data_IF_211931117940
#
_entry.id   IF_211931117940
#
_cell.length_a   1.000
_cell.length_b   1.000
_cell.length_c   1.000
_cell.angle_alpha   90.00
_cell.angle_beta   90.00
_cell.angle_gamma   90.00
#
_symmetry.space_group_name_H-M   'P 1'
#
loop_
_entity.id
_entity.type
_entity.pdbx_description
1 polymer ?
#
# COMPACT_ATOMS: atom_id res chain seq x y z
N UNK A 1 -49.38 51.89 -18.85
CA UNK A 1 -48.67 51.10 -20.43
C UNK A 1 -47.63 50.57 -20.18
N UNK A 2 -47.04 49.67 -20.80
CA UNK A 2 -48.19 48.32 -21.02
C UNK A 2 -48.52 46.99 -20.07
N UNK A 3 -49.55 46.63 -20.31
CA UNK A 3 -49.87 45.25 -19.73
C UNK A 3 -48.44 43.92 -19.61
N UNK A 4 -48.98 43.08 -18.79
CA UNK A 4 -49.28 41.56 -19.58
C UNK A 4 -49.94 40.81 -18.04
N UNK A 5 -50.14 39.79 -18.34
CA UNK A 5 -51.37 38.64 -17.84
C UNK A 5 -50.67 37.78 -17.29
N UNK A 6 -50.79 37.20 -15.99
CA UNK A 6 -51.45 36.18 -15.49
C UNK A 6 -51.07 34.54 -15.95
N UNK A 7 -50.54 33.76 -15.18
CA UNK A 7 -51.31 32.27 -14.77
C UNK A 7 -50.72 32.02 -13.70
N UNK A 8 -50.51 31.91 -12.39
CA UNK A 8 -50.78 30.57 -11.77
C UNK A 8 -52.06 30.24 -11.09
N UNK A 9 -51.56 28.15 -11.05
CA UNK A 9 -52.65 27.87 -10.01
C UNK A 9 -52.40 26.50 -10.22
N UNK A 10 -51.86 25.85 -9.17
CA UNK A 10 -52.09 24.50 -8.58
C UNK A 10 -52.09 23.12 -9.20
N UNK A 11 -51.75 22.15 -8.83
CA UNK A 11 -51.87 20.75 -8.64
C UNK A 11 -53.48 20.33 -8.18
N UNK A 12 -54.02 18.94 -8.03
CA UNK A 12 -53.31 17.76 -8.06
C UNK A 12 -53.97 16.11 -8.31
N UNK A 13 -53.29 15.25 -8.61
CA UNK A 13 -54.11 13.95 -8.38
C UNK A 13 -52.77 12.91 -9.50
N UNK A 14 -52.52 11.65 -7.88
CA UNK A 14 -53.17 10.36 -8.12
C UNK A 14 -51.76 9.59 -9.74
N UNK A 15 -51.13 9.01 -8.69
CA UNK A 15 -49.96 8.16 -9.27
C UNK A 15 -51.77 6.54 -9.51
N UNK A 16 -51.67 5.90 -11.03
CA UNK A 16 -52.38 4.88 -11.33
C UNK A 16 -51.53 3.90 -12.12
N UNK A 17 -51.31 2.58 -11.48
CA UNK A 17 -50.15 1.78 -11.86
C UNK A 17 -50.47 1.14 -13.43
N UNK A 18 -49.92 1.29 -14.65
CA UNK A 18 -49.75 0.34 -15.85
C UNK A 18 -48.99 -0.90 -15.56
N UNK A 19 -49.52 -1.96 -16.17
CA UNK A 19 -49.06 -3.22 -16.02
C UNK A 19 -49.06 -3.01 -16.99
N UNK A 20 -48.00 -3.15 -17.95
CA UNK A 20 -47.40 -3.63 -19.38
C UNK A 20 -46.68 -5.37 -19.39
N UNK A 21 -47.61 -5.42 -19.80
CA UNK A 21 -47.12 -7.38 -20.66
C UNK A 21 -46.79 -7.14 -20.97
N UNK A 22 -45.00 -7.64 -21.55
CA UNK A 22 -44.00 -7.82 -22.40
C UNK A 22 -44.00 -9.20 -22.63
N UNK A 23 -44.02 -9.78 -24.58
CA UNK A 23 -44.04 -10.63 -24.62
C UNK A 23 -42.59 -11.55 -24.66
N UNK A 24 -42.83 -12.82 -24.31
CA UNK A 24 -41.73 -13.91 -23.75
C UNK A 24 -41.54 -14.36 -25.41
N UNK A 25 -39.65 -14.08 -25.25
CA UNK A 25 -39.35 -14.65 -26.43
C UNK A 25 -39.55 -16.39 -27.16
N UNK A 26 -39.89 -16.42 -28.28
CA UNK A 26 -39.87 -17.69 -29.08
C UNK A 26 -38.39 -18.63 -28.82
N UNK A 27 -38.22 -20.17 -28.39
CA UNK A 27 -37.12 -20.37 -28.68
C UNK A 27 -36.47 -20.91 -29.85
N UNK A 28 -35.97 -20.07 -30.52
CA UNK A 28 -35.18 -20.82 -31.96
C UNK A 28 -34.00 -21.80 -31.50
N UNK A 29 -34.24 -23.28 -32.00
CA UNK A 29 -33.16 -24.27 -31.69
C UNK A 29 -32.39 -24.09 -33.09
N UNK A 30 -31.06 -23.82 -32.72
CA UNK A 30 -29.95 -23.72 -34.31
C UNK A 30 -29.13 -24.83 -33.78
N UNK A 31 -29.30 -26.09 -34.51
CA UNK A 31 -28.62 -27.23 -34.42
C UNK A 31 -26.85 -26.71 -34.82
N UNK A 32 -26.00 -26.96 -34.30
CA UNK A 32 -24.30 -26.32 -34.53
C UNK A 32 -23.49 -27.65 -34.98
N UNK A 33 -23.27 -27.95 -36.26
CA UNK A 33 -22.05 -29.61 -36.43
C UNK A 33 -21.01 -28.79 -36.13
N UNK A 34 -20.49 -29.55 -35.02
CA UNK A 34 -18.74 -29.56 -34.58
C UNK A 34 -18.29 -30.57 -35.32
N UNK A 35 -17.80 -29.59 -36.31
CA UNK A 35 -16.28 -30.38 -36.99
C UNK A 35 -15.21 -29.98 -36.08
N UNK A 36 -14.40 -31.56 -35.60
CA UNK A 36 -13.52 -31.48 -34.68
C UNK A 36 -12.16 -31.26 -35.70
N UNK A 37 -11.49 -30.44 -35.36
CA UNK A 37 -9.91 -30.72 -35.64
C UNK A 37 -9.17 -31.15 -34.71
N UNK A 38 -8.49 -31.95 -35.16
CA UNK A 38 -7.04 -32.60 -34.12
C UNK A 38 -5.87 -31.76 -34.62
N UNK A 39 -5.44 -31.16 -33.78
CA UNK A 39 -4.45 -30.22 -33.39
C UNK A 39 -3.37 -30.95 -33.37
N UNK A 40 -1.90 -31.26 -33.98
CA UNK A 40 -1.07 -31.73 -33.31
C UNK A 40 -0.08 -30.62 -32.62
N UNK A 41 -0.04 -31.06 -31.20
CA UNK A 41 1.16 -30.49 -30.45
C UNK A 41 2.37 -30.56 -30.16
N UNK A 42 3.11 -30.02 -31.14
CA UNK A 42 4.64 -30.18 -30.55
C UNK A 42 4.60 -30.00 -29.20
N UNK A 43 6.20 -31.11 -28.67
CA UNK A 43 6.25 -30.85 -26.86
C UNK A 43 6.84 -29.57 -27.02
N UNK A 44 6.51 -28.81 -26.33
CA UNK A 44 7.24 -27.61 -25.92
C UNK A 44 8.64 -27.95 -24.72
N UNK A 45 9.65 -27.65 -25.30
CA UNK A 45 10.92 -28.13 -23.99
C UNK A 45 11.01 -26.68 -23.51
N UNK A 46 10.59 -27.51 -22.03
CA UNK A 46 10.79 -26.28 -20.95
C UNK A 46 12.18 -25.88 -20.80
N UNK A 47 12.50 -24.67 -20.35
CA UNK A 47 13.96 -24.59 -19.94
C UNK A 47 13.81 -24.48 -18.55
N UNK A 48 14.67 -25.21 -17.81
CA UNK A 48 14.78 -25.72 -16.78
C UNK A 48 14.75 -24.42 -15.44
N UNK A 49 13.32 -24.67 -14.86
CA UNK A 49 13.26 -23.82 -13.84
C UNK A 49 14.26 -22.95 -13.08
N UNK A 50 15.19 -21.97 -12.96
CA UNK A 50 16.11 -21.57 -12.59
C UNK A 50 15.57 -20.97 -10.77
N UNK A 51 16.14 -22.25 -9.84
CA UNK A 51 15.82 -21.72 -8.37
C UNK A 51 16.27 -20.43 -8.35
N UNK A 52 15.61 -19.84 -7.64
CA UNK A 52 15.59 -18.49 -7.16
C UNK A 52 16.76 -18.50 -6.02
N UNK A 53 17.68 -17.56 -5.99
CA UNK A 53 18.95 -17.93 -4.90
C UNK A 53 17.88 -17.82 -3.91
N UNK A 54 18.30 -18.26 -2.25
CA UNK A 54 17.39 -17.98 -1.34
C UNK A 54 17.57 -16.74 -1.14
N UNK A 55 16.48 -15.44 -0.41
CA UNK A 55 16.34 -14.56 -0.27
C UNK A 55 17.20 -14.21 0.84
N UNK A 56 18.04 -13.32 1.08
CA UNK A 56 18.73 -12.88 2.08
C UNK A 56 17.70 -12.24 2.65
N UNK A 57 17.72 -12.18 4.03
CA UNK A 57 17.20 -11.47 5.17
C UNK A 57 17.66 -10.48 5.67
N UNK A 58 16.97 -9.16 6.08
CA UNK A 58 17.27 -8.10 6.69
C UNK A 58 17.54 -8.59 8.34
N UNK A 59 18.73 -8.65 9.14
CA UNK A 59 18.34 -8.74 10.84
C UNK A 59 18.35 -7.40 11.79
N UNK A 60 17.75 -7.17 12.27
CA UNK A 60 17.44 -5.86 13.01
C UNK A 60 17.19 -6.21 14.01
N UNK A 61 18.04 -5.76 15.19
CA UNK A 61 17.79 -5.30 17.04
C UNK A 61 17.99 -4.29 17.66
N UNK A 62 17.24 -4.30 18.83
CA UNK A 62 17.45 -3.59 19.68
C UNK A 62 17.72 -3.91 21.21
N UNK A 63 18.67 -3.67 21.76
CA UNK A 63 19.65 -3.99 23.02
C UNK A 63 19.09 -3.02 24.42
N UNK A 64 18.79 -3.22 25.46
CA UNK A 64 18.92 -2.44 26.72
C UNK A 64 20.31 -1.92 27.11
N UNK A 65 20.13 -1.15 28.33
CA UNK A 65 21.45 -0.41 28.29
C UNK A 65 22.17 -1.46 29.21
N UNK A 66 21.97 -2.87 29.30
CA UNK A 66 22.85 -3.94 29.86
C UNK A 66 23.11 -5.06 28.84
N UNK A 67 23.06 -4.63 27.37
CA UNK A 67 23.36 -5.30 26.36
C UNK A 67 22.37 -6.56 25.95
N UNK A 68 21.50 -6.36 26.19
CA UNK A 68 20.61 -7.65 26.51
C UNK A 68 19.56 -7.52 25.34
N UNK A 69 19.33 -8.29 24.47
CA UNK A 69 18.17 -8.42 23.23
C UNK A 69 16.95 -8.15 23.94
N UNK A 70 16.17 -7.08 23.79
CA UNK A 70 14.69 -7.26 24.13
C UNK A 70 13.77 -6.83 22.92
N UNK A 71 14.18 -7.04 21.25
CA UNK A 71 13.48 -7.04 19.99
C UNK A 71 14.14 -7.10 19.26
N UNK A 72 13.99 -8.03 18.15
CA UNK A 72 14.39 -9.14 16.92
C UNK A 72 13.84 -8.85 16.04
N UNK A 73 14.06 -8.27 14.81
CA UNK A 73 13.27 -8.37 13.76
C UNK A 73 14.13 -8.86 12.21
N UNK A 74 13.68 -9.80 11.78
CA UNK A 74 14.17 -10.58 10.61
C UNK A 74 12.83 -10.24 9.39
N UNK A 75 13.46 -10.14 8.31
CA UNK A 75 12.60 -9.92 7.29
C UNK A 75 12.88 -8.79 6.08
N UNK A 76 12.26 -8.97 5.33
CA UNK A 76 12.48 -8.24 4.09
C UNK A 76 11.47 -7.33 4.05
N UNK A 77 11.39 -5.90 3.87
CA UNK A 77 10.08 -4.96 3.87
C UNK A 77 10.46 -4.22 2.26
N UNK A 78 9.46 -3.98 1.86
CA UNK A 78 9.15 -3.08 0.73
C UNK A 78 7.76 -2.11 0.34
N UNK A 79 8.25 -0.81 -0.23
CA UNK A 79 7.39 -0.39 0.14
C UNK A 79 6.99 -0.21 -1.64
N UNK A 80 6.04 -0.51 -2.25
CA UNK A 80 5.25 -0.12 -3.64
C UNK A 80 4.63 1.27 -3.21
N UNK A 81 5.09 2.14 -3.96
CA UNK A 81 4.72 3.41 -4.28
C UNK A 81 4.01 4.07 -5.47
N UNK A 82 2.64 4.24 -5.82
CA UNK A 82 1.92 4.86 -6.64
C UNK A 82 2.10 6.47 -6.69
N UNK A 83 2.71 7.50 -7.76
CA UNK A 83 3.06 8.49 -7.40
C UNK A 83 2.97 9.16 -8.56
N UNK A 84 2.69 11.04 -8.23
CA UNK A 84 2.24 12.00 -9.58
C UNK A 84 3.47 12.09 -10.15
N UNK A 85 3.54 11.90 -11.80
CA UNK A 85 5.01 12.43 -11.82
C UNK A 85 4.37 14.30 -13.13
N UNK A 86 4.84 15.00 -12.85
CA UNK A 86 5.20 16.38 -13.44
C UNK A 86 4.40 15.58 -15.24
N UNK A 87 3.58 16.50 -15.28
CA UNK A 87 3.27 16.05 -16.92
C UNK A 87 4.18 16.97 -17.82
N UNK A 88 4.41 15.90 -18.58
CA UNK A 88 5.68 16.42 -19.98
C UNK A 88 4.17 16.99 -20.96
N UNK A 89 4.10 17.96 -21.11
CA UNK A 89 3.02 18.91 -21.92
C UNK A 89 3.18 17.98 -23.20
N UNK A 90 2.25 17.60 -23.15
CA UNK A 90 1.87 16.62 -24.14
C UNK A 90 1.59 18.05 -25.95
N UNK A 91 2.39 18.81 -25.85
CA UNK A 91 2.83 19.58 -27.04
C UNK A 91 1.73 20.44 -27.39
N UNK A 92 1.42 21.45 -27.10
CA UNK A 92 1.29 23.10 -27.91
C UNK A 92 -0.20 22.74 -28.98
N UNK A 93 -1.41 22.04 -28.07
CA UNK A 93 -2.56 22.75 -28.64
C UNK A 93 -3.55 23.04 -28.17
N UNK A 94 -2.80 23.97 -27.55
CA UNK A 94 -3.66 25.25 -26.73
C UNK A 94 -3.56 26.34 -27.93
N UNK A 95 -4.92 26.32 -28.89
CA UNK A 95 -5.34 26.65 -29.80
C UNK A 95 -5.62 27.91 -29.75
N UNK A 96 -4.98 29.49 -30.24
CA UNK A 96 -5.38 31.00 -30.28
C UNK A 96 -6.61 31.18 -30.61
N UNK A 97 -7.39 30.45 -30.07
CA UNK A 97 -8.77 30.63 -29.89
C UNK A 97 -9.26 30.56 -28.29
N UNK A 98 -9.72 32.29 -28.28
CA UNK A 98 -10.55 32.19 -26.72
C UNK A 98 -11.03 31.38 -25.80
N UNK A 99 -11.06 30.07 -25.59
CA UNK A 99 -11.86 29.22 -25.07
C UNK A 99 -11.47 27.80 -25.06
N UNK A 100 -9.87 27.91 -24.86
CA UNK A 100 -9.22 26.45 -24.71
C UNK A 100 -9.48 25.55 -23.63
N UNK A 101 -9.78 24.57 -23.29
CA UNK A 101 -10.01 23.63 -22.22
C UNK A 101 -9.01 22.71 -22.37
N UNK A 102 -7.84 23.24 -22.10
CA UNK A 102 -6.62 22.54 -21.55
C UNK A 102 -7.05 21.18 -20.82
N UNK A 103 -6.81 20.00 -21.25
CA UNK A 103 -6.86 19.02 -20.17
C UNK A 103 -6.09 18.42 -20.05
N UNK A 104 -5.59 18.79 -19.02
CA UNK A 104 -4.25 17.68 -17.94
C UNK A 104 -4.49 16.88 -17.70
N UNK A 105 -4.19 15.60 -18.28
CA UNK A 105 -4.28 14.14 -17.87
C UNK A 105 -3.22 14.22 -16.76
N UNK A 106 -3.05 14.41 -15.59
CA UNK A 106 -2.97 13.72 -14.51
C UNK A 106 -1.95 12.11 -14.54
N UNK A 107 -0.87 11.92 -14.62
CA UNK A 107 -0.21 11.13 -14.79
C UNK A 107 0.18 10.30 -13.59
N UNK A 108 0.56 9.16 -13.48
CA UNK A 108 0.92 8.27 -12.48
C UNK A 108 2.34 7.86 -12.61
N UNK A 109 3.02 7.50 -12.20
CA UNK A 109 3.90 6.51 -11.93
C UNK A 109 4.31 5.09 -10.60
N UNK A 110 4.59 4.19 -10.70
CA UNK A 110 5.03 3.51 -9.65
C UNK A 110 6.39 2.54 -9.56
N UNK A 111 6.93 2.97 -8.38
CA UNK A 111 7.84 3.15 -7.81
C UNK A 111 8.23 1.88 -6.82
N UNK A 112 9.67 0.85 -6.17
CA UNK A 112 9.48 0.69 -5.38
C UNK A 112 11.02 0.87 -4.28
N UNK A 113 10.54 1.20 -3.28
CA UNK A 113 11.77 1.35 -2.58
C UNK A 113 11.66 0.05 -1.45
N UNK A 114 12.97 -0.32 -1.32
CA UNK A 114 13.28 -1.60 -0.02
C UNK A 114 14.25 -0.84 0.69
N UNK A 115 13.46 -1.53 2.17
CA UNK A 115 14.32 -0.98 3.61
C UNK A 115 15.67 -1.83 3.32
N UNK A 116 16.78 -1.18 3.50
CA UNK A 116 17.96 -1.45 3.55
C UNK A 116 18.48 -2.49 4.69
N UNK A 117 19.34 -3.29 4.13
CA UNK A 117 19.81 -4.29 5.36
C UNK A 117 20.81 -3.33 6.65
N UNK A 118 21.20 -3.92 7.51
CA UNK A 118 21.52 -3.15 8.43
C UNK A 118 23.35 -3.02 8.19
N UNK A 119 23.35 -2.13 7.74
CA UNK A 119 25.05 -1.52 7.08
C UNK A 119 25.35 0.08 7.89
N UNK A 120 26.66 0.49 7.93
CA UNK A 120 26.93 1.94 8.35
C UNK A 120 26.09 3.07 7.98
N UNK A 121 25.31 2.87 7.14
CA UNK A 121 24.67 4.10 6.74
C UNK A 121 22.95 3.49 7.02
N UNK A 122 22.83 2.45 7.62
CA UNK A 122 21.42 2.45 8.15
C UNK A 122 21.85 2.46 10.06
N UNK A 123 20.62 3.56 10.53
CA UNK A 123 20.26 3.67 11.79
C UNK A 123 19.44 2.65 12.30
N UNK A 124 19.63 1.95 13.01
CA UNK A 124 18.53 0.84 14.54
C UNK A 124 18.58 1.83 15.34
N UNK A 125 17.52 1.95 15.81
CA UNK A 125 17.24 2.65 17.05
C UNK A 125 16.14 1.98 17.82
N UNK A 126 15.70 2.25 19.11
CA UNK A 126 14.84 1.62 19.73
C UNK A 126 14.53 1.77 21.15
N UNK A 127 13.95 1.40 21.78
CA UNK A 127 13.20 1.17 23.14
C UNK A 127 12.92 -0.52 23.21
N UNK A 128 13.27 -0.85 24.62
CA UNK A 128 13.49 -1.90 25.28
C UNK A 128 11.85 -1.56 26.19
N UNK A 129 11.95 -0.50 26.56
CA UNK A 129 10.52 -0.11 27.61
C UNK A 129 10.37 1.70 27.57
N UNK A 130 8.95 1.95 27.19
CA UNK A 130 8.66 3.43 26.95
C UNK A 130 7.84 3.42 27.80
N UNK A 131 7.79 4.65 28.41
CA UNK A 131 6.93 5.12 29.35
C UNK A 131 5.39 4.92 29.61
N UNK A 132 5.00 4.46 27.99
CA UNK A 132 3.57 3.98 28.14
C UNK A 132 3.55 2.64 28.36
N UNK A 133 4.86 1.64 28.32
CA UNK A 133 5.00 0.53 28.14
C UNK A 133 5.41 -0.35 27.01
N UNK A 134 5.26 0.54 25.59
CA UNK A 134 5.18 -0.16 24.83
C UNK A 134 7.04 -0.42 24.57
N UNK A 135 7.33 -1.50 22.88
CA UNK A 135 8.43 -1.56 22.61
C UNK A 135 8.24 -1.00 21.58
N UNK A 136 9.66 -0.69 20.93
CA UNK A 136 9.58 0.35 19.65
C UNK A 136 11.12 -0.80 19.01
N UNK A 137 11.29 -0.54 17.61
CA UNK A 137 12.22 -0.61 16.69
C UNK A 137 12.21 0.13 15.29
N UNK A 138 12.68 0.77 15.06
CA UNK A 138 12.73 2.02 14.14
C UNK A 138 14.31 2.21 13.00
N UNK A 139 13.74 1.70 12.19
CA UNK A 139 15.26 1.74 10.99
C UNK A 139 15.01 2.81 10.14
N UNK A 140 16.23 3.16 10.38
CA UNK A 140 16.25 4.87 9.27
C UNK A 140 17.27 4.70 8.33
N UNK A 141 17.07 5.47 7.51
CA UNK A 141 18.34 5.36 6.07
C UNK A 141 18.46 6.81 5.02
N UNK A 142 18.81 6.50 4.25
CA UNK A 142 18.87 7.60 3.32
C UNK A 142 20.10 8.61 3.45
N UNK A 143 19.90 9.75 2.86
CA UNK A 143 20.93 10.65 2.88
C UNK A 143 20.15 11.43 4.53
N UNK A 144 21.05 11.79 5.18
CA UNK A 144 20.16 12.55 6.53
C UNK A 144 19.54 11.65 7.24
N UNK A 145 19.44 9.95 7.30
CA UNK A 145 17.54 9.60 7.61
C UNK A 145 16.77 10.08 7.55
N UNK A 146 16.46 10.37 6.48
CA UNK A 146 15.46 11.20 5.70
C UNK A 146 14.03 10.14 5.79
N UNK A 147 14.49 8.95 5.85
CA UNK A 147 13.57 7.39 5.54
C UNK A 147 13.54 6.79 6.50
N UNK A 148 12.62 6.53 6.88
CA UNK A 148 12.48 5.37 8.48
C UNK A 148 11.04 4.75 8.37
N UNK A 149 11.22 3.34 8.88
CA UNK A 149 10.70 2.11 9.02
C UNK A 149 10.08 2.18 10.23
N UNK A 150 9.35 2.54 11.23
CA UNK A 150 9.30 2.05 12.63
C UNK A 150 8.09 1.07 13.44
N UNK A 151 8.33 -0.13 14.18
CA UNK A 151 7.62 -0.50 13.97
C UNK A 151 7.14 -0.51 16.20
N UNK A 152 5.96 -1.14 16.41
CA UNK A 152 5.91 -0.74 17.62
C UNK A 152 5.15 -1.45 18.03
N UNK A 153 5.39 -2.32 19.40
CA UNK A 153 4.95 -3.45 19.66
C UNK A 153 4.45 -2.97 21.24
N UNK A 154 2.92 -3.86 21.26
CA UNK A 154 2.23 -3.35 22.47
C UNK A 154 1.80 -4.82 23.14
N UNK A 155 2.21 -4.81 24.76
CA UNK A 155 1.90 -5.82 25.55
C UNK A 155 0.37 -5.80 26.06
N UNK A 156 -0.01 -7.22 25.97
CA UNK A 156 -1.29 -6.86 26.83
C UNK A 156 -1.30 -7.17 28.51
N UNK A 157 -2.49 -6.90 28.72
CA UNK A 157 -3.14 -6.14 29.39
C UNK A 157 -2.59 -7.37 31.22
N UNK A 158 -2.43 -8.73 30.85
CA UNK A 158 -1.78 -9.54 31.71
C UNK A 158 -0.52 -10.05 31.48
N UNK A 159 -0.01 -9.28 30.86
CA UNK A 159 1.59 -9.26 30.30
C UNK A 159 1.42 -11.14 29.42
N UNK A 160 1.09 -11.67 29.43
CA UNK A 160 1.25 -12.94 28.44
C UNK A 160 0.89 -12.81 26.93
N UNK A 161 0.61 -12.08 26.70
CA UNK A 161 0.79 -11.65 25.18
C UNK A 161 1.30 -10.46 24.31
N UNK A 162 1.92 -10.47 23.49
CA UNK A 162 2.24 -9.03 22.57
C UNK A 162 1.69 -8.55 20.91
N UNK A 163 1.24 -7.68 20.51
CA UNK A 163 1.04 -7.43 19.02
C UNK A 163 2.02 -6.56 18.32
N UNK A 164 1.87 -6.40 17.05
CA UNK A 164 2.53 -5.23 16.52
C UNK A 164 1.47 -4.68 16.32
N UNK A 165 1.36 -3.25 17.66
CA UNK A 165 0.86 -2.04 17.32
C UNK A 165 0.73 -0.99 15.97
N UNK A 166 1.22 0.17 16.16
CA UNK A 166 1.12 1.01 15.22
C UNK A 166 2.99 0.63 14.43
N UNK A 167 2.53 0.83 12.91
CA UNK A 167 3.40 0.59 12.60
C UNK A 167 3.61 2.27 11.30
N UNK A 168 4.69 2.80 11.43
CA UNK A 168 4.94 4.24 10.94
C UNK A 168 5.83 4.14 9.72
N UNK A 169 5.71 4.60 8.50
CA UNK A 169 6.77 4.46 7.65
C UNK A 169 7.11 6.48 7.21
N UNK A 170 7.96 6.50 6.92
CA UNK A 170 8.45 7.87 6.41
C UNK A 170 9.39 7.41 5.22
N UNK A 171 8.77 7.99 3.64
CA UNK A 171 9.60 7.80 2.81
C UNK A 171 10.05 8.98 1.97
N UNK A 172 11.29 9.53 1.93
CA UNK A 172 11.44 10.17 1.40
C UNK A 172 12.05 10.77 -0.33
N UNK A 173 11.19 11.36 -1.27
CA UNK A 173 10.83 11.21 -2.27
C UNK A 173 12.35 12.07 -3.16
N UNK A 174 13.19 11.26 -3.32
CA UNK A 174 14.39 11.26 -4.21
C UNK A 174 14.14 11.20 -5.49
N UNK A 175 14.84 11.69 -6.10
CA UNK A 175 15.30 11.76 -7.47
C UNK A 175 15.51 11.00 -8.26
N UNK A 176 16.38 9.74 -7.74
CA UNK A 176 16.26 8.50 -7.61
C UNK A 176 15.46 7.40 -8.11
N UNK A 177 14.68 7.19 -6.62
CA UNK A 177 13.32 6.47 -7.05
C UNK A 177 12.04 7.19 -7.29
N UNK A 178 12.56 8.13 -7.45
CA UNK A 178 11.01 9.10 -7.93
C UNK A 178 11.15 9.93 -9.21
N UNK A 179 11.59 9.67 -10.50
CA UNK A 179 12.13 10.14 -11.76
C UNK A 179 11.12 11.24 -11.69
N UNK A 180 11.03 12.65 -12.28
CA UNK A 180 10.01 13.67 -12.57
C UNK A 180 8.59 13.42 -10.96
N UNK A 181 8.87 13.13 -9.97
CA UNK A 181 7.58 13.36 -9.22
C UNK A 181 7.84 15.22 -8.88
N UNK A 182 6.07 14.98 -9.02
CA UNK A 182 5.60 16.51 -8.17
C UNK A 182 5.91 17.28 -7.72
N UNK A 183 6.20 15.87 -6.48
CA UNK A 183 6.43 16.13 -5.06
C UNK A 183 7.84 15.71 -4.46
N UNK A 184 8.63 16.03 -5.50
CA UNK A 184 10.44 15.51 -5.28
C UNK A 184 10.59 15.96 -4.14
N UNK A 185 11.73 15.69 -3.51
CA UNK A 185 12.30 16.06 -2.33
C UNK A 185 11.26 16.54 -0.96
N UNK A 186 10.30 16.23 -0.95
CA UNK A 186 9.09 16.08 -0.23
C UNK A 186 9.70 14.55 1.12
N UNK A 187 8.41 14.06 1.78
CA UNK A 187 8.58 12.92 2.61
C UNK A 187 7.27 12.66 2.98
N UNK A 188 6.95 11.02 2.10
CA UNK A 188 5.07 10.82 2.31
C UNK A 188 5.54 9.69 4.22
N UNK A 189 4.45 10.60 4.93
CA UNK A 189 4.15 9.91 5.87
C UNK A 189 2.89 8.44 6.40
N UNK A 190 3.06 7.25 6.62
CA UNK A 190 1.68 6.27 5.93
C UNK A 190 1.69 5.81 7.52
N UNK A 191 0.93 5.86 8.45
CA UNK A 191 0.28 5.19 9.49
C UNK A 191 -0.02 3.50 8.87
N UNK A 192 0.46 2.28 9.29
CA UNK A 192 0.08 1.65 8.67
C UNK A 192 0.05 0.47 9.86
N UNK A 193 -1.66 -0.18 9.51
CA UNK A 193 -2.24 -0.71 10.43
C UNK A 193 -1.59 -2.51 9.63
N UNK A 194 -1.06 -3.49 10.29
CA UNK A 194 -0.42 -4.93 9.98
C UNK A 194 -1.87 -5.85 10.58
N UNK A 195 -2.67 -6.46 9.94
CA UNK A 195 -3.71 -7.55 10.11
C UNK A 195 -3.15 -8.51 9.75
N UNK A 196 -2.35 -9.15 10.73
CA UNK A 196 -1.61 -10.30 11.25
C UNK A 196 -2.34 -11.40 11.67
N UNK A 197 -2.14 -12.90 11.42
CA UNK A 197 -2.85 -13.81 11.99
C UNK A 197 -1.45 -14.78 12.70
N UNK A 198 -1.11 -15.02 13.51
CA UNK A 198 -2.28 -14.69 14.77
C UNK A 198 -2.33 -13.24 15.08
N UNK A 199 -3.30 -12.39 15.58
CA UNK A 199 -2.65 -10.83 15.97
C UNK A 199 -2.42 -10.93 17.41
N UNK A 200 -2.21 -12.10 17.96
CA UNK A 200 -1.34 -11.96 19.59
C UNK A 200 -0.75 -12.99 19.72
N UNK A 201 0.47 -12.96 19.97
CA UNK A 201 2.04 -13.59 19.83
C UNK A 201 2.47 -13.59 21.49
N UNK A 202 2.27 -14.86 22.18
CA UNK A 202 3.41 -15.22 23.40
C UNK A 202 3.95 -14.46 23.40
N UNK A 203 4.17 -13.81 25.17
CA UNK A 203 5.50 -13.84 25.58
C UNK A 203 6.86 -14.60 25.90
N UNK A 204 7.54 -14.21 25.00
CA UNK A 204 9.29 -15.74 24.96
C UNK A 204 8.87 -16.51 23.67
N UNK A 205 8.14 -15.75 22.64
CA UNK A 205 7.56 -16.19 21.32
C UNK A 205 7.83 -15.37 20.23
N UNK A 206 8.21 -15.77 19.08
CA UNK A 206 8.42 -14.95 17.81
C UNK A 206 7.33 -15.21 17.24
N UNK A 207 6.77 -14.02 16.33
CA UNK A 207 6.02 -14.03 15.48
C UNK A 207 6.87 -15.07 14.12
N UNK A 208 6.15 -15.66 13.39
CA UNK A 208 6.75 -15.73 12.05
C UNK A 208 5.95 -16.07 10.70
N UNK A 209 6.10 -15.40 9.45
CA UNK A 209 5.37 -15.50 8.32
C UNK A 209 6.33 -15.48 7.11
N UNK A 210 6.42 -16.86 6.40
CA UNK A 210 7.30 -17.20 5.48
C UNK A 210 6.50 -16.80 4.25
N UNK A 211 5.08 -16.29 4.14
CA UNK A 211 4.11 -16.08 2.68
C UNK A 211 5.17 -14.41 2.74
N UNK A 212 4.96 -14.16 1.16
CA UNK A 212 4.70 -13.00 0.78
C UNK A 212 3.69 -12.06 1.21
N UNK A 213 3.57 -10.90 1.82
CA UNK A 213 2.10 -10.25 2.91
C UNK A 213 2.25 -8.93 1.88
N UNK A 214 1.22 -8.75 1.15
CA UNK A 214 0.98 -7.13 0.86
C UNK A 214 0.05 -6.95 1.60
N UNK A 215 0.47 -5.35 2.29
CA UNK A 215 -0.61 -4.91 2.93
C UNK A 215 -0.69 -3.13 2.12
N UNK A 216 -2.33 -3.11 1.63
CA UNK A 216 -2.22 -1.84 0.93
C UNK A 216 -3.39 -0.68 1.24
N UNK A 217 -3.18 0.51 0.22
CA UNK A 217 -4.68 1.32 0.43
C UNK A 217 -4.35 2.54 2.23
N UNK A 218 -3.01 2.44 2.24
CA UNK A 218 -2.80 3.18 3.40
C UNK A 218 -2.60 4.87 2.52
N UNK A 219 -3.61 5.19 3.75
CA UNK A 219 -2.96 6.94 3.05
C UNK A 219 -2.27 7.37 3.56
N UNK A 220 -1.44 8.08 2.99
CA UNK A 220 -0.09 8.77 3.17
C UNK A 220 -0.28 10.51 3.70
N UNK A 221 0.32 11.26 4.61
CA UNK A 221 -0.01 12.39 4.43
C UNK A 221 1.37 13.21 4.02
N UNK A 222 1.44 13.95 3.03
CA UNK A 222 2.34 14.54 3.09
C UNK A 222 2.46 16.17 3.78
N UNK A 223 3.77 16.44 4.28
CA UNK A 223 3.90 17.58 4.59
C UNK A 223 3.75 19.08 3.62
N UNK A 224 2.64 19.65 3.74
CA UNK A 224 2.16 20.55 2.76
C UNK A 224 0.79 20.76 2.16
N UNK A 225 0.13 19.74 1.61
CA UNK A 225 -0.85 19.78 0.65
C UNK A 225 -1.05 18.92 -0.29
N UNK A 226 -2.22 18.12 -0.42
CA UNK A 226 -3.53 17.97 -1.50
C UNK A 226 -3.23 16.65 -1.88
N UNK A 227 -3.26 15.03 -1.90
CA UNK A 227 -3.62 14.24 -2.27
C UNK A 227 -3.00 12.78 -1.07
N UNK A 228 -4.08 12.04 -1.57
CA UNK A 228 -3.70 10.52 -0.83
C UNK A 228 -2.74 9.62 -1.58
N UNK A 229 -1.48 9.62 -1.83
CA UNK A 229 -0.78 8.90 -2.53
C UNK A 229 -1.22 7.26 -2.27
N UNK A 230 -1.28 6.70 -2.67
CA UNK A 230 -1.34 4.78 -2.28
C UNK A 230 -0.24 4.14 -2.77
N UNK A 231 0.18 3.85 -0.67
CA UNK A 231 1.18 3.44 -0.90
C UNK A 231 1.09 1.79 -0.12
N UNK A 232 1.65 0.90 -0.39
CA UNK A 232 1.57 -0.70 0.22
C UNK A 232 2.77 -0.81 0.50
N UNK A 233 2.79 -1.85 1.52
CA UNK A 233 4.17 -2.43 2.43
C UNK A 233 3.98 -4.08 1.95
N UNK A 234 4.79 -4.78 1.30
CA UNK A 234 5.41 -5.72 0.90
C UNK A 234 6.21 -6.22 1.99
N UNK A 235 5.58 -7.40 2.86
CA UNK A 235 6.58 -8.16 3.94
C UNK A 235 6.89 -9.60 3.55
N UNK A 236 8.04 -9.85 3.56
CA UNK A 236 8.29 -11.19 2.93
C UNK A 236 9.28 -11.84 4.18
N UNK A 237 8.65 -13.23 4.37
CA UNK A 237 9.48 -13.98 4.99
C UNK A 237 10.02 -13.20 6.38
N UNK A 238 9.23 -12.70 7.54
CA UNK A 238 9.23 -12.22 8.62
C UNK A 238 9.19 -12.90 9.95
N UNK A 239 9.98 -12.60 10.93
CA UNK A 239 9.99 -13.17 12.47
C UNK A 239 10.42 -11.96 13.28
N UNK A 240 9.00 -11.41 14.03
CA UNK A 240 9.08 -10.80 14.90
C UNK A 240 9.37 -11.29 16.64
N UNK A 241 10.40 -10.91 17.21
CA UNK A 241 9.69 -10.87 18.43
C UNK A 241 10.28 -9.58 19.75
N UNK A 242 9.48 -9.68 20.64
CA UNK A 242 9.30 -8.51 21.75
C UNK A 242 9.06 -9.12 22.59
N UNK A 243 9.37 -8.28 24.04
CA UNK A 243 8.89 -8.38 25.05
C UNK A 243 9.60 -9.88 25.55
N UNK A 244 10.39 -10.00 25.53
CA UNK A 244 11.33 -11.53 25.54
C UNK A 244 11.62 -11.43 27.04
N UNK A 245 10.94 -11.68 28.05
CA UNK A 245 11.51 -11.92 29.72
C UNK A 245 13.23 -12.87 29.48
N UNK A 246 13.80 -11.61 29.96
CA UNK A 246 15.40 -11.88 29.72
C UNK A 246 15.35 -12.31 31.24
N UNK A 247 16.09 -13.60 31.47
CA UNK A 247 16.76 -14.23 32.63
C UNK A 247 17.01 -13.47 33.76
#
# INVERSE_FOLDING_TARGET
MVEVQWFGVLLPKRITQLLALLPLPLHYYYTATTTTTTATTTPATTSPATTEAPAKYSYYNVTDNNGLVCIMLDGNFKFKIEYNIANVDLGWICSQNFNAFCLTEQKTNITEVEVPEPTNDVDVTGSCKEKDGTQFISIAWGVNRTSSLKFVFTDSKDHQTWTIGEVTSVIYMDTEHFPNAVDAGSSLTSNITLELKPAEVPVNMSYKCFSNTEFSNFTTTEDGSRYNLSVSLHVNAVQFEAFNKLP
#
